data_IF_688851754011
#
_entry.id   IF_688851754011
#
_cell.length_a   1.000
_cell.length_b   1.000
_cell.length_c   1.000
_cell.angle_alpha   90.00
_cell.angle_beta   90.00
_cell.angle_gamma   90.00
#
_symmetry.space_group_name_H-M   'P 1'
#
loop_
_entity.id
_entity.type
_entity.pdbx_description
1 polymer ?
#
# COMPACT_ATOMS: atom_id res chain seq x y z
N UNK A 1 -17.63 42.94 37.58
CA UNK A 1 -15.88 42.11 37.08
C UNK A 1 -16.57 41.35 36.18
N UNK A 2 -17.45 41.11 35.49
CA UNK A 2 -17.62 39.55 34.69
C UNK A 2 -17.95 40.00 33.19
N UNK A 3 -17.77 41.29 32.63
CA UNK A 3 -17.50 41.69 31.03
C UNK A 3 -16.25 40.99 30.56
N UNK A 4 -15.09 41.83 31.29
CA UNK A 4 -13.17 41.27 30.61
C UNK A 4 -13.72 39.97 30.37
N UNK A 5 -13.56 38.79 31.73
CA UNK A 5 -13.13 37.59 31.57
C UNK A 5 -13.82 36.94 29.91
N UNK A 6 -15.15 37.61 30.60
CA UNK A 6 -15.73 36.61 28.75
C UNK A 6 -15.15 37.12 27.56
N UNK A 7 -14.88 38.24 27.70
CA UNK A 7 -14.37 39.20 26.04
C UNK A 7 -12.57 37.88 26.06
N UNK A 8 -11.97 37.70 27.12
CA UNK A 8 -10.69 36.88 26.60
C UNK A 8 -10.79 35.29 26.64
N UNK A 9 -11.79 34.67 27.24
CA UNK A 9 -12.74 33.86 26.81
C UNK A 9 -13.26 33.40 25.24
N UNK A 10 -13.84 34.85 24.84
CA UNK A 10 -14.41 34.27 23.92
C UNK A 10 -13.21 34.91 22.32
N UNK A 11 -11.88 35.50 23.02
CA UNK A 11 -10.82 36.10 21.93
C UNK A 11 -10.10 34.45 21.68
N UNK A 12 -9.76 33.68 22.95
CA UNK A 12 -8.88 32.70 22.91
C UNK A 12 -9.74 31.38 22.10
N UNK A 13 -11.07 31.50 22.37
CA UNK A 13 -11.87 30.66 21.72
C UNK A 13 -11.88 30.57 20.28
N UNK A 14 -11.69 31.96 19.74
CA UNK A 14 -11.35 32.63 18.25
C UNK A 14 -10.07 32.25 17.77
N UNK A 15 -9.07 32.35 18.91
CA UNK A 15 -7.55 31.76 18.02
C UNK A 15 -7.45 30.70 18.11
N UNK A 16 -7.99 29.53 18.95
CA UNK A 16 -8.09 27.94 18.61
C UNK A 16 -8.94 27.55 17.60
N UNK A 17 -9.91 28.05 17.36
CA UNK A 17 -11.39 27.74 16.22
C UNK A 17 -10.12 27.96 14.74
N UNK A 18 -9.26 29.16 14.97
CA UNK A 18 -8.66 29.86 13.70
C UNK A 18 -7.15 28.78 13.19
N UNK A 19 -6.84 28.00 14.19
CA UNK A 19 -5.83 26.92 14.24
C UNK A 19 -6.30 25.56 13.77
N UNK A 20 -7.47 25.60 14.38
CA UNK A 20 -8.03 24.13 13.71
C UNK A 20 -8.65 23.68 12.43
N UNK A 21 -9.14 25.17 11.77
CA UNK A 21 -9.67 25.16 10.71
C UNK A 21 -8.23 24.76 9.15
N UNK A 22 -7.12 24.75 10.02
CA UNK A 22 -6.46 24.70 8.72
C UNK A 22 -5.62 23.44 8.43
N UNK A 23 -5.96 22.25 9.53
CA UNK A 23 -5.56 21.25 9.27
C UNK A 23 -6.51 20.57 8.46
N UNK A 24 -6.69 20.50 7.10
CA UNK A 24 -7.62 19.61 6.22
C UNK A 24 -6.86 18.11 6.65
N UNK A 25 -7.29 17.15 6.75
CA UNK A 25 -6.80 15.70 6.38
C UNK A 25 -6.64 15.64 4.60
N UNK A 26 -5.42 15.81 4.29
CA UNK A 26 -5.01 15.41 3.16
C UNK A 26 -5.63 14.20 3.26
N UNK A 27 -6.80 13.74 2.66
CA UNK A 27 -6.85 12.21 1.86
C UNK A 27 -6.18 11.91 0.92
N UNK A 28 -4.93 12.03 1.19
CA UNK A 28 -4.10 11.46 -0.23
C UNK A 28 -4.49 10.05 -0.10
N UNK A 29 -4.91 9.38 -1.13
CA UNK A 29 -5.32 7.63 -1.12
C UNK A 29 -3.87 7.65 -2.02
N UNK A 30 -3.12 7.16 -1.05
CA UNK A 30 -1.81 6.15 -1.90
C UNK A 30 -2.02 5.41 -2.78
N UNK A 31 -1.21 5.70 -4.25
CA UNK A 31 -1.25 4.80 -5.24
C UNK A 31 -1.31 3.47 -5.32
N UNK A 32 -2.35 2.64 -5.70
CA UNK A 32 -2.93 1.57 -5.39
C UNK A 32 -2.48 1.13 -7.13
N UNK A 33 -1.25 -0.97 -7.04
CA UNK A 33 -0.93 -1.42 -7.91
C UNK A 33 -2.03 -2.13 -7.86
N UNK A 34 -2.68 -2.50 -9.06
CA UNK A 34 -3.86 -3.27 -9.46
C UNK A 34 -3.61 -4.42 -10.36
N UNK A 35 -4.32 -5.22 -10.29
CA UNK A 35 -4.37 -6.52 -11.54
C UNK A 35 -4.48 -5.83 -12.32
N UNK A 36 -3.78 -5.88 -14.05
CA UNK A 36 -3.88 -5.60 -15.18
C UNK A 36 -5.10 -6.06 -16.24
N UNK A 37 -5.56 -7.53 -15.37
CA UNK A 37 -6.47 -7.99 -15.91
C UNK A 37 -7.85 -7.42 -15.64
N UNK A 38 -8.38 -7.65 -14.33
CA UNK A 38 -9.50 -7.36 -13.60
C UNK A 38 -9.76 -6.37 -12.72
N UNK A 39 -8.37 -5.11 -12.81
CA UNK A 39 -8.78 -4.34 -11.93
C UNK A 39 -8.58 -4.22 -10.34
N UNK A 40 -8.14 -5.75 -9.48
CA UNK A 40 -8.43 -5.94 -8.53
C UNK A 40 -7.12 -5.22 -7.61
N UNK A 41 -7.37 -4.86 -6.36
CA UNK A 41 -6.14 -4.23 -5.79
C UNK A 41 -4.99 -5.38 -5.37
N UNK A 42 -4.15 -4.63 -5.33
CA UNK A 42 -2.84 -5.89 -5.55
C UNK A 42 -2.03 -5.36 -4.06
N UNK A 43 -1.36 -4.26 -4.51
CA UNK A 43 -0.67 -4.04 -3.43
C UNK A 43 -0.64 -2.44 -3.63
N UNK A 44 0.21 -1.62 -2.38
CA UNK A 44 0.15 -0.28 -2.07
C UNK A 44 1.57 0.28 -2.71
N UNK A 45 1.58 1.54 -3.45
CA UNK A 45 2.85 1.87 -3.42
C UNK A 45 4.11 1.81 -2.22
N UNK A 46 3.15 2.38 -1.45
CA UNK A 46 4.39 2.32 -0.01
C UNK A 46 4.90 1.16 0.37
N UNK A 47 4.52 -0.01 -0.51
CA UNK A 47 5.33 -1.44 -0.23
C UNK A 47 6.06 -1.71 -1.17
N UNK A 48 6.42 -0.99 -2.32
CA UNK A 48 7.11 -1.12 -3.46
C UNK A 48 8.56 -0.31 -2.84
N UNK A 49 9.60 -1.52 -3.26
CA UNK A 49 10.88 -1.07 -3.28
C UNK A 49 11.67 -1.59 -4.26
N UNK A 50 13.01 -1.15 -4.15
CA UNK A 50 14.02 -1.47 -5.26
C UNK A 50 14.44 -2.47 -5.77
N UNK A 51 14.45 -3.48 -5.94
CA UNK A 51 15.50 -4.83 -5.65
C UNK A 51 16.33 -5.23 -6.61
N UNK A 52 16.64 -4.08 -7.32
CA UNK A 52 17.92 -4.68 -8.39
C UNK A 52 17.73 -5.22 -9.58
N UNK A 53 16.34 -6.36 -9.69
CA UNK A 53 16.75 -7.12 -10.14
C UNK A 53 15.83 -6.95 -11.94
N UNK A 54 15.14 -5.44 -12.02
CA UNK A 54 14.64 -5.15 -13.22
C UNK A 54 12.87 -5.58 -12.87
N UNK A 55 12.73 -6.50 -12.03
CA UNK A 55 11.41 -6.24 -11.49
C UNK A 55 10.68 -5.27 -10.58
N UNK A 56 9.13 -5.32 -11.06
CA UNK A 56 8.42 -4.27 -9.86
C UNK A 56 8.79 -5.58 -8.47
N UNK A 57 9.05 -4.83 -6.78
CA UNK A 57 9.03 -5.60 -6.29
C UNK A 57 8.33 -5.25 -5.16
N UNK A 58 7.70 -5.54 -4.35
CA UNK A 58 7.12 -5.37 -3.04
C UNK A 58 7.07 -6.11 -1.37
N UNK A 59 7.08 -5.61 -0.63
CA UNK A 59 7.30 -6.57 0.53
C UNK A 59 6.08 -7.05 1.12
N UNK A 60 5.05 -6.66 0.71
CA UNK A 60 3.60 -6.51 1.39
C UNK A 60 2.44 -6.69 0.16
N UNK A 61 1.56 -7.52 0.29
CA UNK A 61 0.25 -7.01 -0.28
C UNK A 61 -0.98 -6.61 0.14
N UNK A 62 -1.92 -6.48 -0.64
CA UNK A 62 -3.20 -5.18 -0.04
C UNK A 62 -4.14 -6.45 0.02
N UNK A 63 -4.77 -6.78 1.35
CA UNK A 63 -5.24 -8.03 2.12
C UNK A 63 -5.67 -8.99 1.24
N UNK A 64 -6.59 -9.40 0.69
CA UNK A 64 -6.83 -11.08 0.03
C UNK A 64 -6.50 -10.76 -1.55
N UNK A 65 -5.46 -9.55 -2.12
CA UNK A 65 -5.65 -9.23 -3.48
C UNK A 65 -4.55 -10.50 -4.11
N UNK A 66 -3.43 -11.31 -3.08
CA UNK A 66 -3.18 -11.66 -3.70
C UNK A 66 -2.85 -13.26 -3.00
N UNK A 67 -3.04 -14.74 -3.64
CA UNK A 67 -2.95 -15.57 -3.29
C UNK A 67 -1.92 -16.19 -3.79
N UNK A 68 -0.62 -16.80 -2.29
CA UNK A 68 0.03 -17.78 -2.79
C UNK A 68 -0.28 -19.41 -3.09
N UNK A 69 0.14 -19.96 -3.86
CA UNK A 69 0.66 -21.29 -4.13
C UNK A 69 2.05 -21.73 -4.31
N UNK A 70 2.21 -23.06 -4.11
CA UNK A 70 3.03 -23.94 -4.28
C UNK A 70 3.09 -24.36 -5.61
N UNK A 71 4.51 -24.40 -6.26
CA UNK A 71 4.63 -24.32 -7.37
C UNK A 71 5.91 -25.57 -7.74
N UNK A 72 5.71 -26.88 -7.91
CA UNK A 72 7.02 -27.89 -8.35
C UNK A 72 7.32 -27.55 -9.59
N UNK A 73 8.63 -26.99 -10.16
CA UNK A 73 8.90 -26.85 -11.67
C UNK A 73 10.24 -27.55 -11.19
N UNK A 74 10.47 -28.27 -12.89
CA UNK A 74 12.19 -29.07 -12.90
C UNK A 74 12.91 -29.54 -11.39
N UNK A 75 12.27 -29.90 -10.55
CA UNK A 75 12.82 -29.94 -9.28
C UNK A 75 13.08 -29.05 -8.55
N UNK A 76 12.76 -27.84 -8.81
CA UNK A 76 12.60 -26.42 -7.54
C UNK A 76 10.98 -26.32 -7.07
N UNK A 77 11.02 -26.35 -5.93
CA UNK A 77 10.33 -25.45 -5.25
C UNK A 77 10.22 -24.24 -5.08
N UNK A 78 8.75 -23.13 -5.77
CA UNK A 78 8.74 -22.06 -5.50
C UNK A 78 7.26 -21.77 -4.94
N UNK A 79 7.04 -20.54 -4.73
CA UNK A 79 5.80 -19.94 -4.84
C UNK A 79 5.09 -18.85 -5.55
N UNK A 80 3.93 -19.75 -6.46
CA UNK A 80 3.48 -18.29 -7.44
C UNK A 80 2.90 -17.76 -6.90
N UNK A 81 2.38 -16.30 -7.51
CA UNK A 81 1.72 -15.51 -7.03
C UNK A 81 0.65 -15.78 -8.09
N UNK A 82 -0.93 -15.50 -7.71
CA UNK A 82 -1.78 -14.87 -8.24
C UNK A 82 -2.89 -13.80 -7.70
N UNK A 83 -3.43 -13.67 -8.73
CA UNK A 83 -4.50 -12.26 -8.41
C UNK A 83 -5.63 -13.30 -7.56
N UNK A 84 -6.30 -12.64 -6.58
CA UNK A 84 -7.40 -13.25 -5.75
C UNK A 84 -8.55 -13.28 -6.80
N UNK A 85 -8.60 -11.85 -7.38
CA UNK A 85 -9.82 -11.53 -8.27
C UNK A 85 -10.12 -12.53 -9.52
N UNK A 86 -9.10 -13.08 -9.76
CA UNK A 86 -9.18 -13.45 -11.46
C UNK A 86 -8.02 -14.78 -11.53
N UNK A 87 -6.89 -15.03 -10.52
CA UNK A 87 -6.64 -16.32 -11.05
C UNK A 87 -5.43 -15.69 -11.99
N UNK A 88 -5.15 -14.63 -12.98
CA UNK A 88 -4.12 -14.19 -13.23
C UNK A 88 -2.54 -14.47 -12.31
N UNK A 89 -1.48 -14.95 -13.42
CA UNK A 89 -0.46 -15.27 -12.71
C UNK A 89 0.27 -13.83 -12.72
N UNK A 90 0.78 -13.36 -11.50
CA UNK A 90 1.32 -12.09 -11.23
C UNK A 90 2.50 -12.13 -11.15
N UNK A 91 3.39 -13.34 -10.37
CA UNK A 91 4.89 -13.51 -10.58
C UNK A 91 5.22 -14.49 -9.14
N UNK A 92 6.06 -14.28 -8.28
CA UNK A 92 6.74 -14.98 -7.35
C UNK A 92 6.94 -14.50 -6.25
N UNK A 93 7.23 -15.64 -4.87
CA UNK A 93 7.76 -15.13 -3.92
C UNK A 93 8.60 -15.78 -3.22
N UNK A 94 9.94 -14.64 -2.90
CA UNK A 94 11.22 -15.25 -2.52
C UNK A 94 11.22 -14.29 -0.76
N UNK A 95 12.43 -14.95 -0.13
CA UNK A 95 12.34 -14.75 1.44
C UNK A 95 13.43 -13.43 0.44
N UNK A 96 13.64 -12.28 1.70
CA UNK A 96 14.31 -10.94 1.56
C UNK A 96 14.70 -10.92 2.80
N UNK A 97 15.93 -10.64 3.79
CA UNK A 97 15.93 -10.16 4.83
C UNK A 97 16.04 -8.68 5.18
N UNK A 98 16.26 -8.33 3.89
CA UNK A 98 15.98 -6.55 4.05
C UNK A 98 14.67 -5.68 3.93
N UNK A 99 13.64 -6.39 4.02
CA UNK A 99 11.98 -6.04 4.00
C UNK A 99 11.57 -6.06 5.59
N UNK A 100 11.01 -5.31 6.06
CA UNK A 100 10.04 -5.81 7.26
C UNK A 100 9.53 -6.91 7.23
N UNK A 101 8.96 -7.62 5.96
CA UNK A 101 8.06 -8.57 5.82
C UNK A 101 9.01 -10.39 6.45
N UNK A 102 10.60 -9.86 5.72
CA UNK A 102 11.08 -10.87 5.28
C UNK A 102 10.79 -11.26 4.17
N UNK A 103 10.32 -10.85 3.31
CA UNK A 103 9.34 -11.07 1.76
C UNK A 103 9.35 -10.15 0.78
N UNK A 104 9.79 -10.79 -0.24
CA UNK A 104 9.36 -10.30 -1.66
C UNK A 104 8.60 -11.08 -2.46
N UNK A 105 7.59 -9.68 -3.01
CA UNK A 105 6.79 -9.97 -3.99
C UNK A 105 7.31 -9.87 -5.18
N UNK A 106 8.10 -11.04 -5.90
CA UNK A 106 8.26 -10.10 -7.60
C UNK A 106 7.27 -10.34 -8.67
N UNK A 107 6.94 -9.11 -9.29
CA UNK A 107 6.03 -9.41 -9.91
C UNK A 107 6.13 -8.94 -10.85
N UNK A 108 6.07 -9.16 -12.28
CA UNK A 108 5.78 -9.16 -13.57
C UNK A 108 5.03 -7.94 -14.10
N UNK A 109 5.85 -6.99 -14.51
CA UNK A 109 5.29 -5.42 -14.73
C UNK A 109 4.10 -5.15 -15.35
N UNK A 110 3.90 -6.05 -16.67
CA UNK A 110 3.08 -6.41 -17.30
C UNK A 110 1.87 -7.10 -16.80
N UNK A 111 1.88 -7.53 -15.37
CA UNK A 111 0.39 -8.13 -14.69
C UNK A 111 0.32 -7.00 -13.70
N UNK A 112 0.55 -5.87 -13.75
CA UNK A 112 -0.33 -4.73 -12.97
C UNK A 112 -0.27 -3.26 -13.71
N UNK A 113 -1.08 -2.47 -13.19
CA UNK A 113 -1.18 -1.57 -13.44
C UNK A 113 -1.63 -0.82 -12.18
N UNK A 114 -1.47 0.93 -12.31
CA UNK A 114 -1.72 1.79 -11.22
C UNK A 114 -2.90 2.02 -11.24
N UNK A 115 -3.73 2.05 -10.30
CA UNK A 115 -5.06 2.38 -10.05
C UNK A 115 -5.07 3.98 -9.67
#
# INVERSE_FOLDING_TARGET
>A
MSCFLHRMERKQQRREARIRLQVQPSFSAEPIYGCSRCGHALFEESTKFESGTGFPSFWAHKGEGVVQRQLSTYGRERIQLLCGGCGQHLGHLFPNKHTPSRLRYCINAAAIVML
#
